data_IF_199684189636
#
_entry.id   IF_199684189636
#
_cell.length_a   1.000
_cell.length_b   1.000
_cell.length_c   1.000
_cell.angle_alpha   90.00
_cell.angle_beta   90.00
_cell.angle_gamma   90.00
#
_symmetry.space_group_name_H-M   'P 1'
#
loop_
_entity.id
_entity.type
_entity.pdbx_description
1 polymer ?
#
# COMPACT_ATOMS: atom_id res chain seq x y z
N UNK A 1 -45.15 -27.16 22.66
CA UNK A 1 -44.77 -25.64 22.74
C UNK A 1 -43.20 -25.44 23.01
N UNK A 2 -42.26 -26.24 23.98
CA UNK A 2 -41.22 -27.00 23.84
C UNK A 2 -40.53 -27.04 23.17
N UNK A 3 -40.48 -27.90 21.86
CA UNK A 3 -40.07 -28.37 20.57
C UNK A 3 -40.11 -27.08 19.59
N UNK A 4 -41.27 -26.13 20.05
CA UNK A 4 -41.54 -25.15 19.29
C UNK A 4 -40.58 -24.28 19.64
N UNK A 5 -40.40 -23.83 20.71
CA UNK A 5 -39.54 -22.69 21.26
C UNK A 5 -38.20 -23.42 20.96
N UNK A 6 -37.39 -24.70 20.88
CA UNK A 6 -36.36 -25.35 20.28
C UNK A 6 -35.81 -24.82 18.95
N UNK A 7 -37.09 -25.09 18.09
CA UNK A 7 -37.02 -24.84 16.64
C UNK A 7 -36.72 -23.50 16.19
N UNK A 8 -37.56 -22.58 16.83
CA UNK A 8 -37.49 -21.00 16.98
C UNK A 8 -35.93 -20.89 17.45
N UNK A 9 -35.33 -21.29 18.55
CA UNK A 9 -34.58 -20.64 18.94
C UNK A 9 -32.99 -21.69 18.41
N UNK A 10 -33.06 -22.61 17.53
CA UNK A 10 -31.89 -23.06 16.56
C UNK A 10 -32.10 -22.57 15.14
N UNK A 11 -33.37 -22.72 14.44
CA UNK A 11 -33.64 -22.53 13.08
C UNK A 11 -33.56 -20.96 13.07
N UNK A 12 -33.91 -19.89 14.20
CA UNK A 12 -34.28 -18.39 13.97
C UNK A 12 -32.96 -18.02 14.15
N UNK A 13 -31.88 -18.69 14.95
CA UNK A 13 -30.73 -18.28 15.64
C UNK A 13 -29.84 -18.87 14.66
N UNK A 14 -29.44 -19.24 13.52
CA UNK A 14 -28.42 -19.40 12.63
C UNK A 14 -28.13 -17.67 12.78
N UNK A 15 -28.28 -17.02 13.13
CA UNK A 15 -28.17 -15.44 13.89
C UNK A 15 -26.80 -15.67 14.13
N UNK A 16 -26.32 -16.29 15.23
CA UNK A 16 -24.56 -16.34 15.67
C UNK A 16 -23.48 -16.60 14.78
N UNK A 17 -23.99 -17.42 14.16
CA UNK A 17 -22.89 -17.68 13.06
C UNK A 17 -22.75 -16.58 11.85
N UNK A 18 -23.86 -15.86 11.53
CA UNK A 18 -24.59 -14.72 10.84
C UNK A 18 -23.51 -13.29 11.39
N UNK A 19 -23.68 -13.37 12.41
CA UNK A 19 -23.25 -12.30 13.19
C UNK A 19 -21.81 -12.18 13.34
N UNK A 20 -21.24 -13.37 13.60
CA UNK A 20 -20.01 -13.81 13.66
C UNK A 20 -18.90 -13.62 12.26
N UNK A 21 -19.66 -13.98 11.24
CA UNK A 21 -19.33 -13.26 9.83
C UNK A 21 -19.68 -12.44 9.42
N UNK A 22 -20.60 -11.26 9.76
CA UNK A 22 -20.67 -10.05 9.38
C UNK A 22 -19.87 -9.29 10.58
N UNK A 23 -19.29 -9.52 11.75
CA UNK A 23 -18.19 -9.20 12.70
C UNK A 23 -17.41 -9.19 11.74
N UNK A 24 -16.69 -10.17 10.86
CA UNK A 24 -15.54 -10.47 10.42
C UNK A 24 -15.53 -10.02 9.31
N UNK A 25 -16.51 -9.60 8.42
CA UNK A 25 -16.60 -8.60 7.52
C UNK A 25 -16.74 -7.15 7.93
N UNK A 26 -17.01 -6.85 8.82
CA UNK A 26 -17.05 -5.79 9.18
C UNK A 26 -15.06 -5.29 9.77
N UNK A 27 -14.75 -6.38 10.07
CA UNK A 27 -13.31 -6.12 10.88
C UNK A 27 -12.56 -6.22 9.42
N UNK A 28 -12.66 -6.83 8.52
CA UNK A 28 -11.70 -7.10 7.10
C UNK A 28 -12.27 -5.70 6.36
N UNK A 29 -13.55 -5.20 6.58
CA UNK A 29 -13.63 -3.93 5.86
C UNK A 29 -12.91 -2.31 6.45
N UNK A 30 -12.51 -2.53 7.84
CA UNK A 30 -11.92 -1.34 8.57
C UNK A 30 -10.35 -1.76 8.09
N UNK A 31 -9.92 -2.97 8.06
CA UNK A 31 -8.60 -2.84 7.72
C UNK A 31 -8.52 -2.64 6.34
N UNK A 32 -8.93 -3.08 5.70
CA UNK A 32 -9.25 -2.56 4.11
C UNK A 32 -9.20 -0.82 4.07
N UNK A 33 -10.10 -0.48 4.69
CA UNK A 33 -10.34 0.94 5.35
C UNK A 33 -8.85 1.60 5.61
N UNK A 34 -7.93 0.86 6.67
CA UNK A 34 -6.85 1.33 7.01
C UNK A 34 -6.01 1.76 6.21
N UNK A 35 -5.83 0.10 5.94
CA UNK A 35 -4.81 0.67 4.73
C UNK A 35 -4.84 1.48 3.11
N UNK A 36 -5.85 1.48 2.79
CA UNK A 36 -6.40 2.31 1.75
C UNK A 36 -6.04 3.90 1.96
N UNK A 37 -6.78 4.13 3.32
CA UNK A 37 -6.23 5.51 3.87
C UNK A 37 -4.66 5.67 4.07
N UNK A 38 -4.35 4.80 4.50
CA UNK A 38 -2.47 4.92 4.55
C UNK A 38 -1.80 5.01 3.41
N UNK A 39 -2.30 3.89 2.17
CA UNK A 39 -1.78 4.38 1.00
C UNK A 39 -1.99 5.75 0.17
N UNK A 40 -3.17 6.29 0.81
CA UNK A 40 -3.86 7.39 0.03
C UNK A 40 -2.73 8.74 0.74
N UNK A 41 -2.46 8.63 2.14
CA UNK A 41 -1.22 9.51 2.98
C UNK A 41 0.14 9.54 2.30
N UNK A 42 0.40 8.43 1.83
CA UNK A 42 2.10 8.06 1.28
C UNK A 42 1.55 8.66 -0.42
N UNK A 43 0.74 8.13 -0.85
CA UNK A 43 0.75 9.06 -2.19
C UNK A 43 0.70 10.62 -2.33
N UNK A 44 -0.72 11.06 -1.49
CA UNK A 44 -0.57 12.20 -1.29
C UNK A 44 0.48 12.95 -0.97
N UNK A 45 1.65 12.68 -0.19
CA UNK A 45 3.19 12.88 -0.10
C UNK A 45 3.95 12.85 -0.89
N UNK A 46 3.97 11.98 -1.79
CA UNK A 46 4.66 12.06 -3.20
C UNK A 46 3.84 12.82 -3.92
N UNK A 47 2.72 12.81 -4.60
CA UNK A 47 2.52 14.14 -5.40
C UNK A 47 2.84 15.70 -5.19
N UNK A 48 2.57 15.56 -3.65
CA UNK A 48 3.15 17.09 -2.86
C UNK A 48 4.62 17.23 -3.06
N UNK A 49 5.31 16.24 -3.14
CA UNK A 49 7.07 16.33 -3.59
C UNK A 49 6.76 16.74 -4.73
N UNK A 50 6.13 15.91 -5.85
CA UNK A 50 5.57 16.38 -7.28
C UNK A 50 5.24 17.42 -7.30
N UNK A 51 4.73 18.02 -6.58
CA UNK A 51 3.92 19.15 -7.07
C UNK A 51 4.17 20.64 -7.54
N UNK A 52 5.83 20.35 -7.03
CA UNK A 52 7.27 21.99 -7.60
C UNK A 52 7.83 21.21 -8.24
N UNK A 53 8.19 22.54 -9.31
CA UNK A 53 9.25 21.69 -10.41
C UNK A 53 10.29 21.34 -9.95
N UNK A 54 11.18 21.81 -8.56
CA UNK A 54 12.02 21.39 -7.61
C UNK A 54 12.21 19.44 -7.72
N UNK A 55 10.69 19.27 -6.83
CA UNK A 55 10.81 17.51 -6.40
C UNK A 55 10.54 16.88 -8.12
N UNK A 56 9.95 17.82 -9.21
CA UNK A 56 9.81 16.69 -10.63
C UNK A 56 11.62 16.71 -10.82
N UNK A 57 11.86 18.14 -11.15
CA UNK A 57 13.82 17.79 -11.41
C UNK A 57 14.34 16.87 -10.27
N UNK A 58 14.46 17.08 -9.41
CA UNK A 58 14.83 16.06 -8.32
C UNK A 58 14.50 14.35 -8.76
N UNK A 59 13.22 13.97 -9.16
CA UNK A 59 12.74 12.47 -9.55
C UNK A 59 13.79 12.59 -10.96
N UNK A 60 13.68 13.34 -11.56
CA UNK A 60 14.18 13.01 -13.14
C UNK A 60 15.58 12.62 -12.99
N UNK A 61 16.19 13.17 -12.26
CA UNK A 61 17.59 13.27 -11.79
C UNK A 61 17.89 12.18 -11.56
N UNK A 62 17.83 11.34 -9.91
CA UNK A 62 17.81 10.48 -9.18
C UNK A 62 17.25 9.66 -9.51
N UNK A 63 16.44 8.95 -10.32
CA UNK A 63 15.78 7.84 -11.11
C UNK A 63 15.89 7.87 -12.10
N UNK A 64 15.68 8.65 -13.15
CA UNK A 64 15.88 8.58 -14.76
C UNK A 64 16.87 9.28 -14.93
N UNK A 65 17.78 9.68 -14.58
CA UNK A 65 19.53 10.36 -14.51
C UNK A 65 19.44 11.11 -15.76
N UNK A 66 18.11 12.37 -15.87
CA UNK A 66 17.83 13.25 -17.16
C UNK A 66 18.76 14.36 -16.61
N UNK A 67 19.38 15.01 -17.62
CA UNK A 67 19.92 16.09 -17.86
C UNK A 67 19.63 17.14 -18.81
N UNK A 68 19.76 18.19 -18.56
CA UNK A 68 19.27 19.49 -19.31
C UNK A 68 20.03 19.74 -20.82
N UNK A 69 19.50 20.24 -21.68
CA UNK A 69 20.48 20.51 -22.90
C UNK A 69 22.00 20.75 -22.84
N UNK A 70 22.04 21.51 -21.89
CA UNK A 70 23.40 22.72 -21.63
C UNK A 70 24.30 22.05 -20.52
N UNK A 71 23.73 20.89 -19.85
CA UNK A 71 24.48 20.68 -19.12
C UNK A 71 25.30 19.34 -19.39
N UNK A 72 26.36 18.87 -18.72
CA UNK A 72 26.97 17.63 -18.73
C UNK A 72 27.47 16.88 -17.25
N UNK A 73 26.21 15.59 -17.20
CA UNK A 73 26.12 15.01 -15.30
C UNK A 73 27.37 13.84 -15.64
N UNK A 74 28.09 13.89 -14.67
CA UNK A 74 28.72 12.91 -14.22
C UNK A 74 28.40 11.54 -13.12
N UNK A 75 28.79 10.63 -13.74
CA UNK A 75 27.91 9.52 -12.58
C UNK A 75 29.65 8.89 -11.77
N UNK A 76 29.81 9.13 -10.74
CA UNK A 76 30.86 8.47 -10.28
C UNK A 76 30.49 7.23 -9.22
N UNK A 77 31.18 6.07 -10.00
CA UNK A 77 31.26 4.84 -9.41
C UNK A 77 32.37 4.33 -8.74
N UNK A 78 32.51 3.93 -7.71
CA UNK A 78 33.74 4.02 -6.99
C UNK A 78 34.11 1.96 -7.17
N UNK A 79 35.05 1.86 -7.03
CA UNK A 79 34.82 0.14 -7.66
C UNK A 79 34.25 -0.36 -6.29
N UNK A 80 34.46 0.29 -5.14
CA UNK A 80 33.81 -0.53 -3.92
C UNK A 80 32.37 -0.61 -3.62
N UNK A 81 31.92 -0.14 -4.71
CA UNK A 81 29.84 0.05 -5.01
C UNK A 81 29.64 -0.68 -6.00
N UNK A 82 30.50 -1.42 -6.95
CA UNK A 82 30.53 -2.12 -7.43
C UNK A 82 30.32 -3.59 -6.79
N UNK A 83 28.92 -4.58 -7.23
CA UNK A 83 28.56 -5.63 -6.76
C UNK A 83 29.56 -6.83 -8.01
N UNK A 84 30.72 -6.83 -7.83
CA UNK A 84 31.53 -7.72 -8.54
C UNK A 84 31.17 -8.94 -9.27
N UNK A 85 31.02 -9.09 -9.90
CA UNK A 85 30.84 -10.23 -10.85
C UNK A 85 31.98 -11.02 -10.87
N UNK A 86 32.52 -11.50 -9.70
CA UNK A 86 33.35 -12.57 -9.84
C UNK A 86 32.66 -13.74 -9.19
N UNK A 87 32.07 -14.36 -9.93
CA UNK A 87 31.97 -15.93 -9.40
C UNK A 87 31.21 -16.72 -11.01
N UNK A 88 32.01 -16.64 -12.20
CA UNK A 88 31.71 -17.76 -13.22
C UNK A 88 32.66 -18.53 -13.21
#
# INVERSE_FOLDING_TARGET
>A
LLLFIIWMLFWDSNSWLIHHELNKEMDDLKDQKEYYNKEIQETNKAIKELSNEEGVEKLAREEYYMKKENEDIFIVEYEDSLKSKEHE
#
